data_IF_533614804818
#
_entry.id   IF_533614804818
#
_cell.length_a   1.000
_cell.length_b   1.000
_cell.length_c   1.000
_cell.angle_alpha   90.00
_cell.angle_beta   90.00
_cell.angle_gamma   90.00
#
_symmetry.space_group_name_H-M   'P 1'
#
loop_
_entity.id
_entity.type
_entity.pdbx_description
1 polymer ?
#
# COMPACT_ATOMS: atom_id res chain seq x y z
N UNK A 1 -17.32 2.29 -10.26
CA UNK A 1 -16.77 1.12 -9.42
C UNK A 1 -16.73 1.13 -8.32
N UNK A 2 -16.90 1.09 -7.41
CA UNK A 2 -16.35 1.25 -6.41
C UNK A 2 -15.15 0.37 -5.75
N UNK A 3 -14.35 1.08 -4.82
CA UNK A 3 -12.68 0.57 -4.94
C UNK A 3 -13.04 0.06 -3.27
N UNK A 4 -12.27 -1.30 -3.10
CA UNK A 4 -12.63 -1.84 -1.98
C UNK A 4 -10.45 -1.40 -1.39
N UNK A 5 -10.49 -0.78 -0.68
CA UNK A 5 -8.97 -1.68 0.16
C UNK A 5 -9.50 -1.96 1.84
N UNK A 6 -8.64 -2.81 1.94
CA UNK A 6 -8.21 -3.57 2.85
C UNK A 6 -6.92 -2.92 4.04
N UNK A 7 -7.20 -2.70 5.03
CA UNK A 7 -5.65 -2.36 6.03
C UNK A 7 -5.90 -3.63 6.53
N UNK A 8 -4.53 -4.07 6.76
CA UNK A 8 -3.97 -5.26 7.80
C UNK A 8 -3.23 -4.72 8.49
N UNK A 9 -3.24 -4.55 9.68
CA UNK A 9 -2.01 -3.93 11.09
C UNK A 9 -0.80 -5.38 10.69
N UNK A 10 0.38 -4.54 10.49
CA UNK A 10 1.34 -6.14 10.34
C UNK A 10 1.67 -6.59 11.69
N UNK A 11 0.97 -5.94 12.69
CA UNK A 11 1.54 -6.66 14.20
C UNK A 11 0.16 -7.17 14.45
N UNK A 12 -0.82 -6.16 14.71
CA UNK A 12 -2.00 -7.10 15.10
C UNK A 12 -2.73 -8.13 14.09
N UNK A 13 -2.54 -8.08 12.95
CA UNK A 13 -3.33 -8.52 12.31
C UNK A 13 -5.21 -8.42 12.25
N UNK A 14 -5.15 -7.36 12.72
CA UNK A 14 -6.49 -7.01 12.93
C UNK A 14 -6.75 -6.02 11.55
N UNK A 15 -8.09 -6.65 10.57
CA UNK A 15 -8.20 -6.29 9.34
C UNK A 15 -9.32 -5.52 9.19
N UNK A 16 -9.46 -4.06 8.70
CA UNK A 16 -10.25 -3.22 8.76
C UNK A 16 -10.63 -2.85 6.73
N UNK A 17 -12.11 -2.95 6.20
CA UNK A 17 -11.89 -2.72 4.97
C UNK A 17 -12.75 -1.18 4.74
N UNK A 18 -12.37 -0.78 3.63
CA UNK A 18 -12.82 0.63 3.12
C UNK A 18 -13.77 0.27 2.06
N UNK A 19 -14.72 0.93 1.72
CA UNK A 19 -15.16 0.90 0.10
C UNK A 19 -15.64 2.60 0.18
N UNK A 20 -14.84 2.96 -1.26
CA UNK A 20 -15.66 4.30 -1.33
C UNK A 20 -16.00 4.17 -2.82
N UNK A 21 -16.91 4.85 -3.94
CA UNK A 21 -16.73 5.45 -4.74
C UNK A 21 -15.80 7.11 -5.37
N UNK A 22 -14.64 6.70 -6.37
CA UNK A 22 -13.99 8.14 -6.65
C UNK A 22 -12.61 7.90 -6.00
N UNK A 23 -12.62 9.06 -5.36
CA UNK A 23 -11.19 9.26 -4.22
C UNK A 23 -11.32 8.64 -2.93
N UNK A 24 -10.00 8.11 -2.37
CA UNK A 24 -10.14 7.71 -0.77
C UNK A 24 -8.76 7.94 -0.14
N UNK A 25 -9.26 8.77 0.88
CA UNK A 25 -8.05 8.23 1.90
C UNK A 25 -7.79 7.47 2.80
N UNK A 26 -6.90 7.05 3.16
CA UNK A 26 -7.09 6.06 4.19
C UNK A 26 -5.72 6.40 5.26
N UNK A 27 -5.96 6.40 6.76
CA UNK A 27 -5.26 6.75 7.69
C UNK A 27 -4.65 5.76 8.19
N UNK A 28 -3.05 5.49 8.16
CA UNK A 28 -2.27 4.55 8.84
C UNK A 28 -2.03 5.33 9.98
N UNK A 29 -2.11 4.27 11.42
CA UNK A 29 -1.37 4.64 12.42
C UNK A 29 -0.17 3.87 13.07
N UNK A 30 -0.24 3.03 12.17
CA UNK A 30 1.39 1.73 12.18
C UNK A 30 1.11 1.49 11.12
N UNK A 31 2.51 1.07 10.79
CA UNK A 31 2.83 0.11 9.52
C UNK A 31 1.64 -1.34 9.53
N UNK A 32 0.86 -1.20 8.06
CA UNK A 32 -0.23 -1.93 8.11
C UNK A 32 -0.20 -2.84 6.34
N UNK A 33 -0.06 -3.54 5.65
CA UNK A 33 -0.62 -3.90 4.66
C UNK A 33 -2.25 -3.46 3.97
N UNK A 34 -1.52 -3.00 3.30
CA UNK A 34 -2.51 -2.21 2.32
C UNK A 34 -3.33 -3.58 1.08
N UNK A 35 -3.87 -4.12 1.12
CA UNK A 35 -4.61 -4.51 0.39
C UNK A 35 -6.02 -3.88 -0.75
N UNK A 36 -5.85 -3.44 -1.85
CA UNK A 36 -6.52 -2.77 -3.20
C UNK A 36 -6.87 -4.06 -3.87
N UNK A 37 -8.18 -4.20 -3.91
CA UNK A 37 -8.99 -4.94 -4.98
C UNK A 37 -9.21 -4.34 -5.94
N UNK A 38 -8.58 -4.95 -6.96
CA UNK A 38 -8.21 -4.55 -8.12
C UNK A 38 -7.08 -4.81 -8.79
N UNK A 39 -6.41 -4.45 -10.06
CA UNK A 39 -5.25 -4.64 -11.13
C UNK A 39 -4.72 -3.84 -10.67
N UNK A 40 -3.05 -4.14 -10.58
CA UNK A 40 -2.42 -3.01 -10.45
C UNK A 40 -1.76 -2.66 -11.99
N UNK A 41 -2.57 -2.96 -12.78
CA UNK A 41 -2.36 -2.43 -14.51
C UNK A 41 -3.65 -1.19 -14.16
N UNK A 42 -4.27 -1.34 -13.46
CA UNK A 42 -5.32 -0.04 -13.80
C UNK A 42 -4.39 1.03 -12.88
N UNK A 43 -2.99 1.07 -12.71
CA UNK A 43 -2.74 2.22 -11.92
C UNK A 43 -1.83 2.95 -12.81
N UNK A 44 -2.35 4.25 -13.13
CA UNK A 44 -1.22 5.05 -13.91
C UNK A 44 0.25 5.31 -13.26
N UNK A 45 0.17 6.06 -11.87
CA UNK A 45 1.84 5.91 -11.19
C UNK A 45 1.10 6.13 -9.78
N UNK A 46 2.74 6.06 -9.28
CA UNK A 46 2.76 6.18 -7.79
C UNK A 46 3.30 7.41 -6.98
N UNK A 47 3.36 8.14 -7.03
CA UNK A 47 3.73 9.10 -6.06
C UNK A 47 3.70 8.84 -4.48
N UNK A 48 5.31 9.64 -3.93
CA UNK A 48 5.06 10.26 -2.53
C UNK A 48 4.90 11.51 -2.82
N UNK A 49 4.34 12.03 -1.19
CA UNK A 49 3.97 13.42 -1.02
C UNK A 49 4.45 13.55 1.03
N UNK A 50 5.76 13.77 1.24
CA UNK A 50 5.74 13.74 2.83
C UNK A 50 6.31 12.02 3.19
N UNK A 51 5.23 12.05 3.99
CA UNK A 51 4.72 10.41 4.33
C UNK A 51 3.82 9.74 3.85
N UNK A 52 3.14 10.18 2.78
CA UNK A 52 1.65 9.42 1.89
C UNK A 52 2.55 9.03 0.59
N UNK A 53 1.99 7.84 0.82
CA UNK A 53 1.66 7.19 -1.19
C UNK A 53 0.17 7.35 -1.51
N UNK A 54 0.48 8.29 -3.04
CA UNK A 54 -0.80 8.24 -3.59
C UNK A 54 -0.65 7.46 -5.06
N UNK A 55 -1.91 7.16 -4.92
CA UNK A 55 -1.79 5.94 -5.81
C UNK A 55 -3.23 6.38 -6.93
N UNK A 56 -2.69 6.88 -8.39
CA UNK A 56 -3.45 7.72 -9.29
C UNK A 56 -3.79 6.83 -10.15
N UNK A 57 -5.12 6.59 -10.49
CA UNK A 57 -5.47 5.28 -11.38
C UNK A 57 -6.16 6.04 -12.38
N UNK A 58 -6.17 4.89 -13.42
CA UNK A 58 -6.74 5.15 -14.97
C UNK A 58 -7.96 5.76 -14.91
N UNK A 59 -8.38 5.49 -14.24
CA UNK A 59 -10.36 5.92 -14.22
C UNK A 59 -10.27 7.51 -13.76
N UNK A 60 -9.24 7.79 -12.97
CA UNK A 60 -8.24 9.46 -12.75
C UNK A 60 -9.00 9.54 -11.21
N UNK A 61 -9.14 8.65 -10.29
CA UNK A 61 -9.13 8.68 -8.90
C UNK A 61 -7.75 8.62 -8.01
N UNK A 62 -8.06 8.77 -7.16
CA UNK A 62 -6.92 8.50 -6.18
C UNK A 62 -6.91 8.25 -5.00
N UNK A 63 -6.16 7.04 -4.45
CA UNK A 63 -5.93 6.48 -3.53
C UNK A 63 -5.23 6.94 -2.70
N UNK A 64 -5.23 7.93 -1.43
CA UNK A 64 -3.83 8.65 -0.98
C UNK A 64 -4.14 7.91 0.41
N UNK A 65 -2.90 7.16 0.62
CA UNK A 65 -2.24 5.97 2.48
C UNK A 65 -1.51 7.16 2.85
N UNK A 66 -2.18 7.70 3.47
CA UNK A 66 -1.27 8.76 4.57
C UNK A 66 -0.69 7.89 5.70
N UNK A 67 0.59 8.62 5.91
CA UNK A 67 1.61 7.86 6.63
C UNK A 67 2.25 6.47 6.33
N UNK A 68 2.24 5.98 5.34
CA UNK A 68 2.38 5.04 4.62
C UNK A 68 4.17 4.77 4.51
N UNK A 69 4.94 6.13 4.44
CA UNK A 69 6.03 5.78 4.59
C UNK A 69 6.72 6.14 6.08
N UNK A 70 5.84 5.75 7.31
CA UNK A 70 6.08 6.44 8.79
C UNK A 70 6.88 4.77 8.80
N UNK A 71 7.64 4.51 9.47
CA UNK A 71 8.81 3.36 9.61
C UNK A 71 8.62 3.58 10.77
N UNK A 72 8.31 2.16 11.75
CA UNK A 72 8.54 1.79 13.15
C UNK A 72 9.90 1.39 13.35
N UNK A 73 10.06 0.84 14.90
CA UNK A 73 10.92 0.83 15.30
C UNK A 73 12.32 -0.52 14.77
N UNK A 74 11.71 -1.48 13.86
CA UNK A 74 12.40 -2.17 13.06
C UNK A 74 12.79 -1.67 11.18
N UNK A 75 12.39 -0.33 11.28
CA UNK A 75 12.16 0.67 9.96
C UNK A 75 11.82 -0.04 8.84
N UNK A 76 10.40 -0.46 9.57
CA UNK A 76 10.05 -1.17 8.55
C UNK A 76 8.33 0.29 8.34
N UNK A 77 7.80 0.28 7.20
CA UNK A 77 6.93 1.22 6.50
C UNK A 77 5.73 0.45 6.19
N UNK A 78 4.86 0.59 5.82
CA UNK A 78 3.63 -0.27 5.18
C UNK A 78 3.75 -0.83 3.72
N UNK A 79 3.10 -1.89 3.83
CA UNK A 79 3.32 -2.79 2.55
C UNK A 79 1.65 -2.43 1.12
N UNK A 80 1.33 -2.65 -0.22
CA UNK A 80 1.14 -2.33 -1.09
C UNK A 80 1.00 -3.63 -1.42
N UNK A 81 -0.14 -4.35 -2.07
CA UNK A 81 -0.62 -4.97 -2.46
C UNK A 81 -2.08 -5.31 -3.17
N UNK A 82 -1.71 -5.52 -4.53
CA UNK A 82 -3.16 -5.85 -5.30
C UNK A 82 -3.48 -7.14 -5.49
N UNK A 83 -5.10 -7.35 -4.95
CA UNK A 83 -5.54 -8.46 -5.02
C UNK A 83 -6.45 -8.17 -6.47
N UNK A 84 -6.31 -8.95 -8.04
CA UNK A 84 -7.22 -9.01 -8.55
C UNK A 84 -8.61 -9.93 -8.52
N UNK A 85 -9.59 -10.01 -9.60
CA UNK A 85 -10.46 -10.38 -9.25
C UNK A 85 -10.80 -11.98 -9.17
N UNK A 86 -9.73 -12.58 -9.24
CA UNK A 86 -9.34 -13.92 -9.28
C UNK A 86 -8.62 -14.56 -8.25
N UNK A 87 -8.45 -13.41 -7.24
CA UNK A 87 -7.62 -13.90 -5.53
C UNK A 87 -6.31 -13.63 -5.93
N UNK A 88 -5.63 -13.46 -7.26
CA UNK A 88 -3.88 -13.93 -7.06
C UNK A 88 -3.43 -12.10 -6.70
N UNK A 89 -2.22 -12.28 -6.05
CA UNK A 89 -1.69 -11.19 -5.17
C UNK A 89 -0.73 -10.72 -6.08
N UNK A 90 -0.23 -9.34 -6.31
CA UNK A 90 0.61 -8.81 -6.54
C UNK A 90 1.56 -7.78 -5.92
N UNK A 91 2.56 -7.51 -5.23
CA UNK A 91 3.32 -6.83 -3.99
C UNK A 91 4.26 -5.54 -4.89
N UNK A 92 3.55 -4.39 -4.57
CA UNK A 92 4.39 -3.10 -5.12
C UNK A 92 5.41 -2.79 -4.00
N UNK A 93 6.65 -2.78 -4.95
CA UNK A 93 7.50 -2.44 -3.94
C UNK A 93 8.26 -1.37 -4.63
N UNK A 94 8.87 0.15 -3.77
CA UNK A 94 9.32 1.43 -4.83
C UNK A 94 11.35 1.17 -4.09
N UNK A 95 11.64 1.27 -5.18
CA UNK A 95 13.07 1.46 -4.84
C UNK A 95 13.57 2.84 -4.57
N UNK A 96 14.70 3.30 -3.43
CA UNK A 96 15.11 4.39 -3.22
C UNK A 96 14.19 5.13 -2.48
N UNK A 97 13.53 4.63 -1.72
CA UNK A 97 12.65 5.42 -0.18
C UNK A 97 13.34 5.74 0.63
N UNK A 98 14.76 6.89 0.31
CA UNK A 98 16.01 7.12 1.58
C UNK A 98 15.05 7.93 2.16
N UNK A 99 15.87 8.04 3.27
CA UNK A 99 15.35 8.30 4.75
C UNK A 99 15.77 9.94 4.79
N UNK A 100 15.33 10.67 4.33
CA UNK A 100 15.64 11.93 4.28
C UNK A 100 14.77 13.55 2.93
N UNK A 101 14.30 14.47 4.26
CA UNK A 101 13.98 15.71 3.89
C UNK A 101 12.82 16.13 2.84
N UNK A 102 11.53 17.03 2.95
CA UNK A 102 10.30 16.82 2.58
C UNK A 102 10.40 16.71 1.02
N UNK A 103 10.07 15.80 0.27
CA UNK A 103 9.96 15.38 -0.74
C UNK A 103 8.36 16.24 -1.43
N UNK A 104 8.10 17.65 -1.79
CA UNK A 104 7.30 17.78 -2.22
C UNK A 104 6.71 17.32 -3.49
N UNK A 105 6.84 16.74 -4.04
CA UNK A 105 6.49 15.15 -4.72
C UNK A 105 7.23 14.22 -5.19
N UNK A 106 7.27 13.12 -5.50
CA UNK A 106 7.83 12.26 -6.45
C UNK A 106 7.71 11.50 -6.81
N UNK A 107 7.91 10.89 -8.00
CA UNK A 107 6.91 10.07 -8.59
C UNK A 107 7.98 8.46 -8.23
N UNK A 108 7.21 7.21 -7.96
CA UNK A 108 8.40 6.68 -7.40
C UNK A 108 7.91 5.45 -8.66
N UNK A 109 9.37 4.54 -9.31
CA UNK A 109 8.98 3.04 -9.57
C UNK A 109 8.99 2.20 -9.34
N UNK A 110 7.50 1.32 -9.56
CA UNK A 110 7.14 0.18 -8.85
C UNK A 110 7.90 -0.70 -9.38
N UNK A 111 8.47 -1.88 -8.50
CA UNK A 111 8.75 -2.94 -9.27
C UNK A 111 7.12 -4.17 -8.34
N UNK A 112 7.14 -4.83 -9.62
CA UNK A 112 5.79 -5.39 -9.38
C UNK A 112 5.92 -7.13 -9.18
N UNK A 113 5.68 -8.19 -7.56
CA UNK A 113 5.90 -9.31 -7.50
C UNK A 113 5.03 -9.94 -7.49
N UNK A 114 5.16 -11.39 -7.77
CA UNK A 114 3.92 -11.90 -7.42
C UNK A 114 3.75 -12.64 -6.41
N UNK A 115 3.05 -12.76 -5.69
CA UNK A 115 2.76 -13.59 -4.11
C UNK A 115 2.21 -14.66 -3.93
N UNK A 116 2.05 -16.00 -3.12
CA UNK A 116 1.07 -16.78 -3.04
C UNK A 116 -0.37 -16.24 -1.54
N UNK A 117 0.85 -15.62 -0.60
CA UNK A 117 -0.31 -15.11 0.71
C UNK A 117 0.08 -13.76 0.91
N UNK A 118 -0.21 -12.95 2.05
CA UNK A 118 0.24 -11.45 2.52
C UNK A 118 0.67 -12.31 3.85
N UNK A 119 1.00 -13.24 4.59
CA UNK A 119 1.46 -13.84 5.75
C UNK A 119 2.98 -13.27 5.91
N UNK A 120 3.96 -13.51 4.72
CA UNK A 120 5.42 -12.93 4.66
C UNK A 120 5.61 -11.39 5.15
N UNK A 121 4.39 -10.58 4.64
CA UNK A 121 4.21 -9.25 5.08
C UNK A 121 3.74 -9.04 6.68
N UNK A 122 3.47 -9.79 7.48
CA UNK A 122 2.66 -9.62 8.52
C UNK A 122 4.35 -10.09 9.69
N UNK A 123 4.29 -9.22 10.69
CA UNK A 123 5.70 -9.50 11.57
C UNK A 123 5.04 -10.86 12.31
N UNK A 124 4.06 -11.44 12.66
CA UNK A 124 3.60 -12.99 12.90
C UNK A 124 3.91 -13.93 12.10
N UNK A 125 4.83 -13.58 11.70
CA UNK A 125 5.54 -14.72 10.63
C UNK A 125 6.98 -15.32 11.04
N UNK A 126 7.32 -14.95 11.63
CA UNK A 126 8.57 -15.35 12.19
C UNK A 126 8.83 -16.28 13.51
N UNK A 127 7.84 -17.66 12.59
CA UNK A 127 8.15 -18.98 13.87
C UNK A 127 9.65 -19.24 13.45
N UNK A 128 10.54 -19.28 14.79
CA UNK A 128 12.20 -19.39 14.50
C UNK A 128 11.88 -21.13 14.00
#
# INVERSE_FOLDING_TARGET
>A
MNKTVDIISRKAETKTSLINAGNLNVSLQEPSVLVIHGSSTEVVRYERQGNDLLIVMKDGSVIRCNGYFIEDSEEKYSELVFQNDSGALTHITFADIGSSIPVEMMILEPTETTMADIQTLLYGSSDG
#
